data_IF_616806957189
#
_entry.id   IF_616806957189
#
_cell.length_a   1.000
_cell.length_b   1.000
_cell.length_c   1.000
_cell.angle_alpha   90.00
_cell.angle_beta   90.00
_cell.angle_gamma   90.00
#
_symmetry.space_group_name_H-M   'P 1'
#
loop_
_entity.id
_entity.type
_entity.pdbx_description
1 polymer ?
#
# COMPACT_ATOMS: atom_id res chain seq x y z
N UNK A 1 -12.13 -16.63 -4.09
CA UNK A 1 -12.37 -15.14 -4.57
C UNK A 1 -13.71 -14.75 -4.74
N UNK A 2 -13.52 -14.96 -6.36
CA UNK A 2 -14.84 -13.96 -6.80
C UNK A 2 -16.52 -14.52 -6.72
N UNK A 3 -16.82 -16.01 -6.50
CA UNK A 3 -17.82 -16.72 -6.37
C UNK A 3 -17.99 -16.09 -4.50
N UNK A 4 -17.04 -16.51 -3.44
CA UNK A 4 -17.16 -16.24 -1.82
C UNK A 4 -17.35 -14.44 -1.96
N UNK A 5 -16.84 -13.80 -2.67
CA UNK A 5 -17.49 -12.04 -2.54
C UNK A 5 -19.12 -11.92 -3.41
N UNK A 6 -18.96 -12.82 -3.93
CA UNK A 6 -20.95 -12.64 -4.96
C UNK A 6 -21.68 -13.25 -3.38
N UNK A 7 -21.18 -14.27 -2.81
CA UNK A 7 -22.06 -15.00 -1.87
C UNK A 7 -22.62 -14.26 -0.79
N UNK A 8 -21.00 -14.18 -0.10
CA UNK A 8 -20.83 -13.82 1.25
C UNK A 8 -21.30 -12.29 1.76
N UNK A 9 -20.77 -11.30 1.31
CA UNK A 9 -21.39 -10.02 2.03
C UNK A 9 -20.48 -9.49 2.58
N UNK A 10 -20.52 -8.60 3.40
CA UNK A 10 -19.21 -7.78 4.27
C UNK A 10 -19.19 -8.20 5.21
N UNK A 11 -20.18 -9.20 5.65
CA UNK A 11 -19.80 -9.24 7.09
C UNK A 11 -18.98 -10.71 7.50
N UNK A 12 -19.10 -12.07 6.31
CA UNK A 12 -18.93 -12.93 6.23
C UNK A 12 -17.09 -12.35 6.13
N UNK A 13 -16.99 -11.72 4.83
CA UNK A 13 -15.76 -11.26 4.53
C UNK A 13 -15.04 -10.58 5.80
N UNK A 14 -15.36 -10.23 6.65
CA UNK A 14 -14.22 -9.65 7.98
C UNK A 14 -14.26 -10.68 8.56
N UNK A 15 -15.03 -11.37 9.09
CA UNK A 15 -14.73 -12.59 9.77
C UNK A 15 -13.45 -13.89 9.31
N UNK A 16 -13.65 -13.88 8.03
CA UNK A 16 -12.71 -14.57 6.90
C UNK A 16 -11.38 -13.58 6.93
N UNK A 17 -11.20 -12.72 7.20
CA UNK A 17 -10.26 -12.04 7.39
C UNK A 17 -9.07 -11.91 8.33
N UNK A 18 -10.74 -11.67 9.85
CA UNK A 18 -9.92 -12.10 11.02
C UNK A 18 -9.28 -13.43 11.43
N UNK A 19 -9.61 -14.38 10.58
CA UNK A 19 -9.21 -15.98 11.12
C UNK A 19 -7.86 -15.90 10.37
N UNK A 20 -7.94 -15.73 9.14
CA UNK A 20 -6.67 -15.11 7.80
C UNK A 20 -5.63 -14.62 8.88
N UNK A 21 -5.84 -13.18 9.59
CA UNK A 21 -4.67 -12.73 10.37
C UNK A 21 -4.15 -13.52 11.11
N UNK A 22 -5.19 -14.16 12.49
CA UNK A 22 -4.49 -14.87 13.22
C UNK A 22 -3.91 -16.14 12.81
N UNK A 23 -4.33 -16.60 11.75
CA UNK A 23 -3.50 -17.98 11.02
C UNK A 23 -1.77 -17.86 10.23
N UNK A 24 -2.13 -16.35 9.67
CA UNK A 24 -0.89 -15.29 9.71
C UNK A 24 -0.09 -14.73 10.57
N UNK A 25 -0.25 -14.76 11.66
CA UNK A 25 0.46 -14.21 12.50
C UNK A 25 1.13 -15.50 13.48
N UNK A 26 -0.02 -16.56 13.80
CA UNK A 26 0.44 -17.38 14.39
C UNK A 26 1.53 -18.62 13.41
N UNK A 27 1.13 -18.56 11.88
CA UNK A 27 2.36 -19.00 11.38
C UNK A 27 3.71 -18.56 11.47
N UNK A 28 3.55 -16.90 11.08
CA UNK A 28 5.26 -16.31 11.05
C UNK A 28 5.72 -16.03 12.72
N UNK A 29 4.93 -16.15 13.50
CA UNK A 29 5.74 -16.55 14.93
C UNK A 29 6.05 -18.08 15.19
N UNK A 30 5.76 -18.93 14.50
CA UNK A 30 5.97 -20.28 14.47
C UNK A 30 7.57 -20.57 13.36
N UNK A 31 7.26 -19.99 12.32
CA UNK A 31 8.42 -19.75 11.43
C UNK A 31 10.04 -19.21 12.27
N UNK A 32 9.41 -18.57 12.98
CA UNK A 32 10.64 -17.56 13.50
C UNK A 32 10.98 -18.46 14.95
N UNK A 33 9.76 -19.32 15.32
CA UNK A 33 10.54 -20.10 16.53
C UNK A 33 11.19 -21.45 15.92
N UNK A 34 10.91 -21.80 14.88
CA UNK A 34 11.37 -22.82 14.07
C UNK A 34 13.39 -22.58 13.93
N UNK A 35 13.24 -20.93 13.04
CA UNK A 35 14.53 -20.49 12.75
C UNK A 35 15.51 -20.46 14.38
N UNK A 36 15.21 -19.94 15.06
CA UNK A 36 15.77 -19.34 16.36
C UNK A 36 15.98 -21.40 17.09
N UNK A 37 15.19 -22.26 16.86
CA UNK A 37 15.33 -23.36 17.43
C UNK A 37 16.57 -24.15 16.32
N UNK A 38 16.97 -23.94 15.01
CA UNK A 38 17.89 -24.38 14.05
C UNK A 38 18.91 -23.81 13.71
N UNK A 39 19.02 -22.42 14.37
CA UNK A 39 20.26 -21.67 13.88
C UNK A 39 21.07 -21.51 15.31
N UNK A 40 22.77 -21.85 14.88
CA UNK A 40 23.65 -21.77 15.76
C UNK A 40 23.36 -20.62 16.53
N UNK A 41 23.69 -20.35 18.03
CA UNK A 41 23.29 -19.38 18.71
C UNK A 41 21.52 -18.89 18.84
N UNK A 42 20.78 -19.45 18.10
CA UNK A 42 19.58 -18.91 18.45
C UNK A 42 19.75 -17.43 17.45
N UNK A 43 18.49 -16.61 18.82
CA UNK A 43 18.38 -15.38 17.93
C UNK A 43 19.75 -14.52 17.76
N UNK A 44 20.26 -14.64 18.93
CA UNK A 44 21.40 -13.85 18.64
C UNK A 44 22.37 -13.71 17.70
N UNK A 45 22.32 -15.27 17.24
CA UNK A 45 23.37 -15.84 15.92
C UNK A 45 22.59 -15.44 14.79
N UNK A 46 21.47 -15.56 14.68
CA UNK A 46 20.65 -14.62 13.62
C UNK A 46 21.22 -13.35 13.37
N UNK A 47 21.05 -12.47 14.27
CA UNK A 47 21.38 -11.13 14.51
C UNK A 47 23.08 -11.06 13.95
N UNK A 48 23.29 -11.65 14.89
CA UNK A 48 25.45 -11.74 14.73
C UNK A 48 25.22 -11.77 13.54
N UNK A 49 25.04 -13.15 12.69
CA UNK A 49 25.42 -13.10 11.42
C UNK A 49 24.98 -12.36 9.99
N UNK A 50 23.66 -11.96 10.68
CA UNK A 50 23.26 -10.97 9.67
C UNK A 50 24.39 -9.94 9.73
N UNK A 51 24.61 -9.10 10.58
CA UNK A 51 25.70 -8.24 10.84
C UNK A 51 26.85 -8.37 10.30
N UNK A 52 27.36 -9.42 10.38
CA UNK A 52 28.99 -9.89 10.34
C UNK A 52 28.59 -9.85 8.78
N UNK A 53 27.74 -10.33 7.83
CA UNK A 53 27.36 -10.36 6.69
C UNK A 53 26.39 -9.04 5.72
N UNK A 54 26.70 -7.92 7.05
CA UNK A 54 26.35 -6.80 5.86
C UNK A 54 24.96 -6.44 5.50
N UNK A 55 23.69 -7.47 6.70
CA UNK A 55 22.73 -7.13 6.34
C UNK A 55 21.99 -6.49 7.86
N UNK A 56 23.24 -5.81 8.20
CA UNK A 56 22.94 -4.98 9.65
C UNK A 56 22.66 -3.51 9.15
N UNK A 57 23.00 -2.83 9.56
CA UNK A 57 22.59 -1.07 9.56
C UNK A 57 24.28 -0.16 8.34
N UNK A 58 24.80 -0.85 7.91
CA UNK A 58 25.82 -0.81 7.14
C UNK A 58 24.84 0.61 6.13
N UNK A 59 24.26 0.21 5.47
CA UNK A 59 23.65 1.61 4.39
C UNK A 59 23.03 2.53 5.51
N UNK A 60 23.20 2.83 6.84
CA UNK A 60 22.76 3.96 7.91
C UNK A 60 24.23 4.44 8.16
N UNK A 61 25.15 4.05 8.17
CA UNK A 61 26.55 4.27 8.41
C UNK A 61 26.83 5.10 7.49
N UNK A 62 26.67 4.68 5.80
CA UNK A 62 26.95 5.89 4.81
C UNK A 62 26.66 7.13 4.65
N UNK A 63 27.31 7.93 4.87
CA UNK A 63 27.15 9.64 4.94
C UNK A 63 26.12 9.99 3.61
N UNK A 64 26.00 9.48 2.60
CA UNK A 64 24.92 9.04 1.55
C UNK A 64 23.50 9.06 2.01
N UNK A 65 23.18 8.16 2.55
CA UNK A 65 22.01 7.85 3.30
C UNK A 65 21.29 8.82 4.29
N UNK A 66 22.19 9.97 4.40
CA UNK A 66 21.54 11.37 5.19
C UNK A 66 21.27 12.41 4.50
N UNK A 67 21.72 12.00 3.11
CA UNK A 67 21.63 13.13 2.17
C UNK A 67 20.33 13.17 0.79
N UNK A 68 19.30 14.06 0.38
CA UNK A 68 18.80 14.08 0.27
C UNK A 68 19.40 14.35 -1.49
N UNK A 69 19.25 13.29 -2.04
CA UNK A 69 19.75 12.65 -3.45
C UNK A 69 19.31 12.09 -3.86
N UNK A 70 18.54 12.17 -5.68
CA UNK A 70 17.22 11.50 -6.46
C UNK A 70 18.53 10.41 -6.81
N UNK A 71 19.79 10.18 -6.69
CA UNK A 71 20.29 9.12 -7.07
C UNK A 71 20.98 8.34 -6.36
N UNK A 72 20.29 8.54 -4.94
CA UNK A 72 20.96 7.47 -4.17
C UNK A 72 20.20 6.66 -3.76
N UNK A 73 20.29 5.00 -4.05
CA UNK A 73 18.85 4.25 -3.88
C UNK A 73 17.92 4.05 -2.77
N UNK A 74 18.80 3.98 -1.57
CA UNK A 74 18.22 4.20 -0.45
C UNK A 74 18.48 5.09 0.52
N UNK A 75 18.23 6.14 0.65
CA UNK A 75 18.38 7.27 1.27
C UNK A 75 17.15 7.78 2.47
N UNK A 76 17.23 8.30 3.73
CA UNK A 76 16.54 8.40 5.12
C UNK A 76 15.18 9.34 4.49
N UNK A 77 15.31 10.61 3.86
CA UNK A 77 14.67 11.46 3.43
C UNK A 77 13.47 11.04 2.29
N UNK A 78 14.27 10.37 1.69
CA UNK A 78 13.21 9.52 0.08
C UNK A 78 12.41 8.51 1.11
N UNK A 79 12.67 7.94 1.46
CA UNK A 79 12.07 6.59 2.06
C UNK A 79 11.11 7.48 3.20
N UNK A 80 11.60 8.64 4.50
CA UNK A 80 10.32 9.53 5.16
C UNK A 80 9.23 9.91 4.45
N UNK A 81 9.63 10.76 3.22
CA UNK A 81 8.75 11.45 2.41
C UNK A 81 7.33 10.42 1.92
N UNK A 82 8.12 9.56 1.07
CA UNK A 82 7.14 8.42 0.67
C UNK A 82 6.35 8.19 1.44
N UNK A 83 7.20 7.09 2.54
CA UNK A 83 6.14 6.33 3.80
C UNK A 83 5.08 7.82 4.39
N UNK A 84 5.71 8.64 4.70
CA UNK A 84 4.29 9.79 4.93
C UNK A 84 3.38 10.01 3.90
N UNK A 85 3.71 10.40 2.78
CA UNK A 85 3.16 10.33 2.28
C UNK A 85 1.93 9.10 1.67
N UNK A 86 2.24 7.53 1.78
CA UNK A 86 1.70 6.47 1.69
C UNK A 86 0.98 6.42 2.69
N UNK A 87 0.95 6.78 3.89
CA UNK A 87 -0.05 6.64 5.07
C UNK A 87 -0.97 7.97 4.88
N UNK A 88 -0.35 8.82 4.16
CA UNK A 88 -1.78 9.76 3.89
C UNK A 88 -2.39 9.58 3.08
N UNK A 89 -1.84 9.01 1.91
CA UNK A 89 -2.40 8.46 0.70
C UNK A 89 -3.73 7.32 1.34
N UNK A 90 -3.10 6.06 2.14
CA UNK A 90 -3.83 5.16 3.24
C UNK A 90 -5.11 5.84 3.75
N UNK A 91 -4.71 6.64 4.56
CA UNK A 91 -5.96 7.18 5.32
C UNK A 91 -7.22 8.30 4.57
N UNK A 92 -6.83 8.74 3.54
CA UNK A 92 -7.73 9.90 3.23
C UNK A 92 -8.21 9.70 1.86
N UNK A 93 -7.48 8.67 0.79
CA UNK A 93 -7.94 8.49 -0.94
C UNK A 93 -7.90 6.64 -0.66
N UNK A 94 -7.91 5.86 0.17
CA UNK A 94 -7.77 4.66 -0.32
C UNK A 94 -8.95 4.33 0.34
N UNK A 95 -10.12 3.79 -0.93
CA UNK A 95 -11.60 4.09 -0.75
C UNK A 95 -11.51 2.76 -0.08
N UNK A 96 -10.71 1.28 -0.13
CA UNK A 96 -11.08 0.28 1.11
C UNK A 96 -10.53 0.78 2.21
N UNK A 97 -10.14 1.65 2.77
CA UNK A 97 -9.55 2.40 4.73
C UNK A 97 -10.52 3.13 4.30
N UNK A 98 -11.09 4.18 3.92
CA UNK A 98 -12.31 4.69 3.89
C UNK A 98 -13.56 4.22 4.57
N UNK A 99 -13.38 2.93 3.71
CA UNK A 99 -15.07 3.26 3.74
C UNK A 99 -15.07 1.67 5.38
N UNK A 100 -13.98 0.92 5.47
CA UNK A 100 -13.79 0.58 6.79
C UNK A 100 -13.93 1.10 7.59
N UNK A 101 -13.31 2.71 7.80
CA UNK A 101 -13.77 3.49 8.74
C UNK A 101 -15.08 4.13 9.09
N UNK A 102 -15.90 4.46 7.69
CA UNK A 102 -16.84 5.02 7.69
C UNK A 102 -18.08 3.60 8.07
N UNK A 103 -18.03 2.66 8.23
CA UNK A 103 -18.58 1.27 8.75
C UNK A 103 -18.37 1.12 10.32
N UNK A 104 -17.77 1.85 11.20
CA UNK A 104 -17.49 2.09 12.72
C UNK A 104 -19.05 2.89 12.65
N UNK A 105 -19.14 2.47 14.17
CA UNK A 105 -20.72 3.03 14.77
C UNK A 105 -20.16 4.66 15.05
N UNK A 106 -18.70 4.85 15.31
CA UNK A 106 -18.71 6.50 15.75
C UNK A 106 -17.45 7.01 15.21
N UNK A 107 -16.98 8.61 15.88
CA UNK A 107 -15.81 8.77 15.37
C UNK A 107 -14.40 8.66 15.93
N UNK A 108 -14.80 8.31 16.84
CA UNK A 108 -13.98 7.65 18.27
C UNK A 108 -13.65 6.01 18.13
N UNK A 109 -14.56 5.48 17.57
CA UNK A 109 -14.47 4.08 16.82
C UNK A 109 -13.61 3.71 15.87
N UNK A 110 -13.69 4.73 15.00
CA UNK A 110 -13.03 4.40 13.95
C UNK A 110 -12.01 4.86 14.08
N UNK A 111 -11.23 5.92 14.75
CA UNK A 111 -10.16 6.53 15.74
C UNK A 111 -9.03 5.45 16.13
N UNK A 112 -10.30 4.91 16.94
CA UNK A 112 -9.69 3.70 18.22
C UNK A 112 -8.92 2.37 17.06
N UNK A 113 -10.03 2.23 16.26
CA UNK A 113 -9.83 0.95 14.85
C UNK A 113 -8.59 1.69 14.43
N UNK A 114 -8.42 2.13 13.81
CA UNK A 114 -7.34 3.01 13.19
C UNK A 114 -6.12 3.18 13.55
N UNK A 115 -5.91 3.26 14.91
CA UNK A 115 -4.64 3.44 15.58
C UNK A 115 -4.41 2.28 16.29
N UNK A 116 -4.84 0.90 16.51
CA UNK A 116 -5.00 -0.30 16.56
C UNK A 116 -4.41 -0.87 15.79
N UNK A 117 -4.78 -1.16 14.56
CA UNK A 117 -4.32 -1.28 13.29
C UNK A 117 -3.19 -0.82 13.03
N UNK A 118 -2.70 0.63 13.23
CA UNK A 118 -1.08 0.61 13.16
C UNK A 118 -0.54 0.23 13.97
N UNK A 119 -0.69 0.12 15.15
CA UNK A 119 0.07 -0.66 16.68
C UNK A 119 0.50 -1.72 16.39
N UNK A 120 -0.95 -3.02 15.68
CA UNK A 120 -0.88 -4.44 15.06
C UNK A 120 0.39 -4.57 13.98
N UNK A 121 0.27 -3.22 12.89
CA UNK A 121 0.97 -3.56 11.90
C UNK A 121 2.40 -3.28 12.04
N UNK A 122 2.99 -2.59 13.04
CA UNK A 122 4.11 -2.28 13.24
C UNK A 122 4.91 -4.04 13.50
N UNK A 123 4.88 -4.90 14.78
CA UNK A 123 5.31 -6.18 14.86
C UNK A 123 5.28 -6.81 13.82
N UNK A 124 4.21 -6.68 13.48
CA UNK A 124 4.24 -7.88 12.18
C UNK A 124 4.97 -7.99 11.03
N UNK A 125 5.42 -6.43 10.58
CA UNK A 125 6.91 -6.03 9.82
C UNK A 125 7.25 -6.43 10.56
N UNK A 126 7.97 -5.82 11.35
CA UNK A 126 9.17 -6.03 11.90
C UNK A 126 9.73 -7.79 11.82
N UNK A 127 8.30 -8.73 12.57
CA UNK A 127 8.68 -10.13 12.51
C UNK A 127 9.26 -10.48 10.75
N UNK A 128 8.32 -9.97 10.07
CA UNK A 128 8.56 -10.07 8.45
C UNK A 128 9.82 -9.91 7.99
N UNK A 129 10.37 -8.63 8.82
CA UNK A 129 11.79 -8.55 8.37
C UNK A 129 12.96 -9.49 9.05
N UNK A 130 12.95 -10.14 10.26
CA UNK A 130 13.29 -10.71 11.31
C UNK A 130 13.26 -12.38 10.68
N UNK A 131 11.86 -12.58 10.27
CA UNK A 131 12.13 -14.08 9.31
C UNK A 131 13.01 -13.68 8.01
N UNK A 132 13.31 -12.72 7.42
CA UNK A 132 14.37 -12.78 6.11
C UNK A 132 15.46 -12.70 6.83
N UNK A 133 16.17 -11.98 8.03
CA UNK A 133 17.05 -12.37 8.28
C UNK A 133 17.60 -13.58 8.73
N UNK A 134 16.67 -14.48 9.82
CA UNK A 134 16.38 -15.67 9.95
C UNK A 134 16.95 -16.78 9.26
N UNK A 135 16.10 -16.56 8.04
CA UNK A 135 16.05 -17.50 6.54
C UNK A 135 17.87 -17.80 6.14
N UNK A 136 18.33 -15.92 6.28
CA UNK A 136 19.24 -15.24 5.48
C UNK A 136 20.69 -16.49 6.64
N UNK A 137 20.41 -16.20 7.83
CA UNK A 137 21.20 -16.76 8.73
C UNK A 137 21.09 -18.07 8.20
N UNK A 138 20.24 -18.85 8.25
CA UNK A 138 19.71 -20.80 8.37
C UNK A 138 20.68 -21.22 7.48
N UNK A 139 19.94 -20.16 5.62
CA UNK A 139 20.78 -21.05 4.68
C UNK A 139 22.40 -20.48 4.76
N UNK A 140 22.90 -19.96 5.41
CA UNK A 140 24.07 -19.36 5.01
C UNK A 140 24.75 -20.32 6.21
N UNK A 141 24.34 -21.30 7.26
CA UNK A 141 25.05 -21.79 7.68
C UNK A 141 24.84 -23.59 7.60
N UNK A 142 23.40 -23.66 6.89
CA UNK A 142 23.52 -24.63 6.28
C UNK A 142 23.47 -24.59 4.81
N UNK A 143 24.48 -24.53 3.84
CA UNK A 143 24.30 -24.16 2.31
C UNK A 143 23.90 -25.56 1.73
N UNK A 144 22.81 -24.92 0.89
CA UNK A 144 22.19 -26.31 -0.29
C UNK A 144 22.90 -25.99 -1.15
N UNK A 145 23.58 -27.20 -1.22
CA UNK A 145 24.66 -27.43 -2.93
C UNK A 145 23.93 -27.67 -3.94
N UNK A 146 24.40 -26.02 -5.11
CA UNK A 146 24.20 -26.33 -5.91
C UNK A 146 22.97 -25.63 -6.57
N UNK A 147 22.23 -24.62 -5.55
CA UNK A 147 21.11 -23.94 -5.20
C UNK A 147 21.17 -22.61 -4.94
N UNK A 148 21.52 -21.72 -6.27
CA UNK A 148 21.30 -20.16 -5.89
C UNK A 148 19.78 -19.68 -5.30
N UNK A 149 19.64 -19.89 -4.08
CA UNK A 149 18.43 -18.67 -3.37
C UNK A 149 17.99 -17.84 -3.57
N UNK A 150 17.05 -17.53 -4.09
CA UNK A 150 16.28 -15.67 -4.66
C UNK A 150 15.99 -15.49 -3.32
N UNK A 151 16.06 -13.88 -3.14
CA UNK A 151 15.39 -13.34 -1.42
C UNK A 151 14.03 -13.82 -1.68
N UNK A 152 13.63 -13.89 -2.80
CA UNK A 152 12.07 -13.96 -2.58
C UNK A 152 11.38 -15.42 -2.45
N UNK A 153 12.36 -16.01 -2.84
CA UNK A 153 12.17 -17.67 -2.78
C UNK A 153 12.60 -18.41 -1.56
N UNK A 154 13.46 -17.73 -0.88
CA UNK A 154 14.00 -18.79 0.29
C UNK A 154 12.74 -18.94 1.32
N UNK A 155 12.05 -18.38 1.62
CA UNK A 155 11.05 -18.20 2.39
C UNK A 155 9.86 -19.64 2.32
N UNK A 156 9.32 -19.68 0.97
CA UNK A 156 8.62 -20.77 0.22
C UNK A 156 10.03 -21.79 0.47
N UNK A 157 10.95 -21.79 -0.20
CA UNK A 157 11.80 -23.06 0.29
C UNK A 157 11.86 -23.80 1.49
N UNK A 158 12.20 -22.50 2.66
CA UNK A 158 12.44 -22.96 3.81
C UNK A 158 10.66 -23.17 4.81
N UNK A 159 9.65 -22.88 4.00
CA UNK A 159 8.46 -23.69 4.55
C UNK A 159 8.22 -24.91 3.96
N UNK A 160 8.41 -25.06 2.64
CA UNK A 160 8.03 -26.43 2.12
C UNK A 160 9.82 -27.63 2.25
N UNK A 161 10.68 -27.17 2.46
CA UNK A 161 11.91 -28.22 2.95
C UNK A 161 11.82 -28.31 4.75
N UNK A 162 11.93 -27.37 5.43
CA UNK A 162 12.28 -27.50 7.07
C UNK A 162 11.23 -27.64 7.76
N UNK A 163 10.21 -27.47 7.28
CA UNK A 163 9.03 -27.50 8.72
C UNK A 163 7.62 -28.39 8.46
N UNK A 164 7.51 -29.08 9.27
CA UNK A 164 6.88 -30.41 9.61
C UNK A 164 5.86 -30.59 8.36
N UNK A 165 5.82 -32.06 8.33
CA UNK A 165 4.57 -31.95 6.53
C UNK A 165 3.27 -31.18 6.65
N UNK A 166 2.59 -31.35 7.73
CA UNK A 166 0.92 -30.20 7.76
C UNK A 166 1.50 -28.41 7.83
N UNK A 167 2.27 -28.28 8.02
CA UNK A 167 3.13 -26.41 7.91
C UNK A 167 2.80 -26.44 6.64
N UNK A 168 3.54 -26.78 5.71
CA UNK A 168 3.27 -25.95 4.34
C UNK A 168 2.07 -26.00 3.90
N UNK A 169 1.34 -26.68 4.42
CA UNK A 169 -0.64 -26.92 3.40
C UNK A 169 -0.91 -25.73 4.01
N UNK A 170 -0.78 -25.45 5.53
CA UNK A 170 -1.39 -24.40 6.40
C UNK A 170 -0.93 -22.77 5.75
N UNK A 171 0.26 -22.96 5.79
CA UNK A 171 1.09 -21.81 5.21
C UNK A 171 0.92 -21.20 3.78
N UNK A 172 0.24 -22.46 2.55
CA UNK A 172 0.01 -22.17 1.43
C UNK A 172 -1.61 -21.61 1.48
N UNK A 173 -2.32 -22.18 2.17
CA UNK A 173 -3.75 -21.91 2.51
C UNK A 173 -3.77 -20.31 3.06
N UNK A 174 -2.87 -20.33 4.20
CA UNK A 174 -3.06 -18.70 4.76
C UNK A 174 -2.64 -17.89 3.60
N UNK A 175 -1.62 -17.94 2.96
CA UNK A 175 -0.89 -17.38 2.01
C UNK A 175 -2.42 -16.62 0.80
N UNK A 176 -2.71 -17.61 0.26
CA UNK A 176 -3.93 -17.95 -0.66
C UNK A 176 -5.12 -17.07 -0.15
N UNK A 177 -5.64 -17.32 1.28
CA UNK A 177 -6.39 -16.68 2.32
C UNK A 177 -5.87 -15.12 1.68
N UNK A 178 -4.73 -14.60 2.30
CA UNK A 178 -4.58 -13.36 2.33
C UNK A 178 -4.75 -12.76 0.91
N UNK A 179 -4.21 -13.36 0.02
CA UNK A 179 -4.33 -13.02 -1.52
C UNK A 179 -5.75 -12.81 -2.14
N UNK A 180 -6.68 -13.27 -1.69
CA UNK A 180 -8.09 -13.90 -1.34
C UNK A 180 -8.92 -12.56 -0.64
N UNK A 181 -8.47 -12.38 0.08
CA UNK A 181 -8.99 -10.93 0.61
C UNK A 181 -8.43 -9.48 0.34
N UNK A 182 -7.04 -9.65 -0.31
CA UNK A 182 -6.90 -8.77 -1.11
C UNK A 182 -7.48 -8.35 -2.46
N UNK A 183 -7.75 -9.35 -3.56
CA UNK A 183 -8.50 -9.43 -4.30
C UNK A 183 -9.73 -8.88 -4.15
N UNK A 184 -10.42 -9.42 -3.04
CA UNK A 184 -11.82 -9.29 -2.94
C UNK A 184 -12.37 -7.83 -2.16
N UNK A 185 -11.20 -7.22 -1.75
CA UNK A 185 -10.96 -5.89 -1.54
C UNK A 185 -11.14 -4.79 -2.16
N UNK A 186 -10.13 -4.82 -3.42
CA UNK A 186 -10.08 -4.63 -4.62
C UNK A 186 -11.21 -4.49 -5.21
N UNK A 187 -11.52 -5.53 -5.86
CA UNK A 187 -12.57 -5.63 -6.76
C UNK A 187 -14.01 -5.15 -6.12
N UNK A 188 -14.16 -5.19 -5.14
CA UNK A 188 -15.14 -4.67 -4.61
C UNK A 188 -15.18 -2.93 -4.40
N UNK A 189 -14.22 -2.43 -4.16
CA UNK A 189 -13.68 -1.16 -4.11
C UNK A 189 -13.86 -0.26 -5.58
N UNK A 190 -13.31 -0.96 -6.33
CA UNK A 190 -13.48 -0.74 -7.86
C UNK A 190 -14.98 -0.89 -8.62
N UNK A 191 -15.77 -1.96 -8.29
CA UNK A 191 -16.82 -1.80 -8.47
C UNK A 191 -17.94 -1.09 -7.78
N UNK A 192 -17.81 -0.60 -6.27
CA UNK A 192 -18.25 0.85 -5.88
C UNK A 192 -17.78 1.64 -6.54
N UNK A 193 -16.89 2.25 -6.60
CA UNK A 193 -16.49 3.76 -7.48
C UNK A 193 -16.98 3.77 -8.87
N UNK A 194 -17.27 2.47 -9.70
CA UNK A 194 -17.94 2.64 -10.99
C UNK A 194 -19.51 2.78 -10.50
N UNK A 195 -19.81 2.26 -9.82
CA UNK A 195 -21.26 1.52 -9.53
C UNK A 195 -21.38 3.50 -9.02
N UNK A 196 -21.16 3.95 -7.65
CA UNK A 196 -21.41 5.24 -7.30
C UNK A 196 -20.83 6.30 -8.04
N UNK A 197 -19.87 6.51 -8.25
CA UNK A 197 -19.13 7.57 -8.51
C UNK A 197 -18.99 7.86 -10.07
N UNK A 198 -19.51 6.69 -11.11
CA UNK A 198 -19.29 6.96 -12.46
C UNK A 198 -20.94 6.68 -13.20
N UNK A 199 -21.29 5.62 -12.56
CA UNK A 199 -22.76 5.26 -13.29
C UNK A 199 -24.30 6.38 -12.71
N UNK A 200 -23.88 6.18 -11.19
CA UNK A 200 -24.93 6.99 -10.44
C UNK A 200 -25.03 8.85 -11.16
N UNK A 201 -23.63 8.71 -11.18
CA UNK A 201 -23.33 10.38 -11.38
C UNK A 201 -23.69 10.87 -12.60
N UNK A 202 -22.92 10.48 -13.40
CA UNK A 202 -23.19 10.30 -15.11
C UNK A 202 -24.61 9.80 -15.85
N UNK A 203 -25.02 8.29 -15.06
CA UNK A 203 -25.86 8.11 -16.38
C UNK A 203 -27.50 8.07 -15.62
N UNK A 204 -27.16 7.85 -13.74
CA UNK A 204 -28.52 7.61 -13.29
C UNK A 204 -28.48 7.51 -12.03
N UNK A 205 -28.83 9.19 -11.74
CA UNK A 205 -28.59 9.47 -10.32
C UNK A 205 -29.68 8.79 -9.20
N UNK A 206 -30.83 8.26 -10.02
CA UNK A 206 -31.87 8.19 -8.71
C UNK A 206 -32.02 6.10 -8.71
N UNK A 207 -30.50 5.79 -8.94
CA UNK A 207 -30.88 4.07 -9.00
C UNK A 207 -31.05 3.38 -8.14
N UNK A 208 -32.25 2.68 -7.81
CA UNK A 208 -32.31 2.14 -6.54
C UNK A 208 -31.57 1.39 -6.24
N UNK A 209 -31.29 0.94 -4.82
CA UNK A 209 -30.45 0.37 -3.83
C UNK A 209 -30.23 -1.52 -4.33
N UNK A 210 -31.47 -1.83 -4.79
CA UNK A 210 -31.25 -3.64 -4.98
C UNK A 210 -30.82 -3.41 -6.81
N UNK A 211 -30.84 -2.39 -7.67
CA UNK A 211 -30.18 -1.91 -9.24
C UNK A 211 -28.56 -1.60 -8.85
N UNK A 212 -28.65 -1.07 -7.80
CA UNK A 212 -26.75 -1.05 -7.59
C UNK A 212 -26.25 -1.75 -6.78
N UNK A 213 -27.05 -2.97 -5.83
CA UNK A 213 -26.06 -3.88 -5.76
C UNK A 213 -25.72 -4.41 -6.41
N UNK A 214 -26.79 -4.85 -7.79
CA UNK A 214 -26.52 -6.23 -9.01
C UNK A 214 -25.90 -5.59 -9.86
N UNK A 215 -25.57 -4.31 -10.11
CA UNK A 215 -24.69 -3.35 -11.09
C UNK A 215 -23.04 -3.72 -10.37
N UNK A 216 -23.08 -3.84 -9.17
CA UNK A 216 -21.86 -4.56 -8.06
C UNK A 216 -21.25 -5.40 -8.34
N UNK A 217 -22.50 -6.51 -8.42
CA UNK A 217 -22.41 -7.77 -8.57
C UNK A 217 -21.31 -8.42 -9.82
N UNK A 218 -22.62 -7.57 -11.06
CA UNK A 218 -22.08 -7.90 -11.98
C UNK A 218 -20.28 -7.51 -12.33
N UNK A 219 -20.47 -6.06 -12.12
CA UNK A 219 -19.15 -5.73 -12.09
C UNK A 219 -17.93 -6.41 -11.88
N UNK A 220 -17.73 -6.81 -10.51
CA UNK A 220 -16.89 -7.81 -9.76
C UNK A 220 -16.92 -8.66 -10.31
N UNK A 221 -17.65 -9.36 -11.30
CA UNK A 221 -17.68 -10.67 -11.78
C UNK A 221 -17.22 -10.10 -13.56
N UNK A 222 -17.25 -9.53 -14.11
CA UNK A 222 -16.31 -8.69 -14.97
C UNK A 222 -15.06 -8.28 -15.11
N UNK A 223 -14.67 -7.17 -14.03
CA UNK A 223 -13.45 -7.36 -13.13
C UNK A 223 -12.92 -8.24 -13.06
N UNK A 224 -13.00 -9.02 -12.32
CA UNK A 224 -12.61 -10.26 -12.00
C UNK A 224 -12.10 -11.11 -13.19
N UNK A 225 -13.06 -11.56 -14.71
CA UNK A 225 -12.65 -12.05 -15.57
C UNK A 225 -11.51 -11.67 -16.41
N UNK A 226 -11.71 -10.05 -16.01
CA UNK A 226 -10.69 -9.06 -17.07
C UNK A 226 -9.68 -8.99 -16.05
N UNK A 227 -9.61 -9.01 -15.07
CA UNK A 227 -7.95 -9.08 -14.54
C UNK A 227 -7.33 -10.88 -14.42
N UNK A 228 -7.76 -11.44 -14.75
CA UNK A 228 -7.96 -13.32 -14.68
C UNK A 228 -7.20 -12.97 -16.18
N UNK A 229 -7.83 -12.45 -16.82
CA UNK A 229 -7.43 -12.74 -18.69
C UNK A 229 -5.58 -11.78 -18.62
N UNK A 230 -5.83 -10.67 -17.93
CA UNK A 230 -4.60 -9.94 -17.92
C UNK A 230 -3.51 -11.04 -17.31
N UNK A 231 -3.60 -11.46 -16.03
CA UNK A 231 -3.23 -12.35 -15.54
C UNK A 231 -2.44 -13.64 -16.29
N UNK A 232 -3.37 -14.22 -17.05
CA UNK A 232 -3.02 -15.39 -17.76
C UNK A 232 -2.15 -14.90 -18.85
N UNK A 233 -2.75 -13.89 -19.64
CA UNK A 233 -2.21 -13.60 -20.55
C UNK A 233 -0.35 -12.86 -20.43
N UNK A 234 -0.14 -12.30 -19.12
CA UNK A 234 1.12 -11.92 -18.49
C UNK A 234 2.15 -12.92 -18.43
N UNK A 235 1.36 -13.95 -17.74
CA UNK A 235 1.75 -14.82 -17.79
C UNK A 235 2.31 -16.19 -19.11
N UNK A 236 1.43 -15.87 -19.99
CA UNK A 236 1.96 -16.69 -21.31
C UNK A 236 3.38 -16.04 -21.87
N UNK A 237 3.12 -14.75 -21.58
CA UNK A 237 4.57 -13.39 -22.63
C UNK A 237 5.79 -13.64 -22.30
N UNK A 238 6.17 -14.84 -21.21
CA UNK A 238 7.76 -14.77 -20.82
C UNK A 238 8.41 -13.97 -19.59
N UNK A 239 9.58 -14.92 -18.95
CA UNK A 239 9.95 -14.57 -18.08
C UNK A 239 10.42 -12.66 -17.49
N UNK A 240 10.39 -11.90 -18.44
CA UNK A 240 10.47 -10.46 -18.57
C UNK A 240 9.39 -10.02 -17.29
N UNK A 241 8.11 -10.63 -17.02
CA UNK A 241 6.86 -10.27 -16.37
C UNK A 241 7.87 -10.60 -14.49
N UNK A 242 9.16 -11.24 -14.26
CA UNK A 242 9.35 -11.29 -13.10
C UNK A 242 9.92 -9.91 -12.49
N UNK A 243 10.47 -8.45 -13.34
CA UNK A 243 10.69 -7.13 -13.08
C UNK A 243 9.72 -6.90 -13.01
N UNK A 244 8.19 -7.06 -13.72
CA UNK A 244 6.60 -6.87 -13.27
C UNK A 244 6.52 -6.11 -12.05
N UNK A 245 6.76 -7.13 -11.13
CA UNK A 245 6.27 -6.61 -9.45
C UNK A 245 7.04 -5.14 -9.12
N UNK A 246 8.52 -4.60 -9.65
CA UNK A 246 9.14 -3.55 -8.83
C UNK A 246 8.57 -2.58 -9.92
N UNK A 247 8.48 -2.37 -11.32
CA UNK A 247 7.82 -1.57 -12.11
C UNK A 247 6.37 -1.55 -11.69
N UNK A 248 5.36 -1.68 -11.69
CA UNK A 248 4.30 -1.82 -10.91
C UNK A 248 4.21 -1.41 -9.80
N UNK A 249 4.50 -1.59 -8.66
CA UNK A 249 5.45 -0.88 -7.31
C UNK A 249 5.52 0.61 -7.94
N UNK A 250 6.60 1.05 -8.79
CA UNK A 250 7.03 2.25 -9.03
C UNK A 250 6.05 3.16 -9.98
N UNK A 251 4.95 2.30 -10.80
CA UNK A 251 4.05 2.90 -11.20
C UNK A 251 2.75 3.57 -9.93
N UNK A 252 2.82 2.30 -9.16
CA UNK A 252 1.73 2.75 -8.10
C UNK A 252 2.44 3.65 -7.08
N UNK A 253 3.38 3.87 -6.96
CA UNK A 253 4.13 4.80 -5.90
C UNK A 253 4.39 6.26 -6.87
N UNK A 254 4.33 5.85 -8.21
CA UNK A 254 4.33 7.23 -8.78
C UNK A 254 2.95 8.31 -9.04
N UNK A 255 2.02 7.27 -8.52
CA UNK A 255 0.46 7.76 -8.83
C UNK A 255 -0.46 8.25 -7.39
N UNK A 256 0.12 7.58 -6.05
CA UNK A 256 -0.63 7.38 -4.99
C UNK A 256 -0.37 8.93 -4.45
N UNK A 257 0.69 9.00 -4.45
CA UNK A 257 1.26 10.17 -3.76
C UNK A 257 0.58 11.60 -4.02
N UNK A 258 0.16 11.90 -5.80
CA UNK A 258 -0.52 13.14 -6.06
C UNK A 258 -1.54 13.27 -5.36
N UNK A 259 -2.43 12.35 -5.28
CA UNK A 259 -4.36 12.18 -4.74
C UNK A 259 -3.84 12.05 -3.52
N UNK A 260 -3.20 11.86 -2.29
CA UNK A 260 -2.28 12.26 -0.98
C UNK A 260 -2.57 13.86 -0.97
N UNK A 261 -1.83 14.07 -1.68
CA UNK A 261 -1.23 15.85 -1.87
C UNK A 261 -2.58 16.69 -2.74
N UNK A 262 -3.56 15.80 -3.56
CA UNK A 262 -4.86 16.72 -3.11
C UNK A 262 -5.84 16.44 -2.14
N UNK A 263 -5.89 15.47 -1.59
CA UNK A 263 -6.15 15.81 -0.17
C UNK A 263 -6.37 16.69 0.57
N UNK A 264 -4.73 16.52 0.79
CA UNK A 264 -4.44 17.78 2.05
C UNK A 264 -4.61 18.41 1.48
N UNK A 265 -4.73 19.29 0.17
CA UNK A 265 -4.75 20.62 0.00
C UNK A 265 -6.15 20.91 0.09
N UNK A 266 -7.20 20.03 -0.01
CA UNK A 266 -8.39 20.56 -0.16
C UNK A 266 -8.91 20.79 1.81
N UNK A 267 -7.99 19.97 2.42
CA UNK A 267 -8.64 19.58 4.11
C UNK A 267 -8.19 21.07 4.67
N UNK A 268 -6.85 21.13 4.04
CA UNK A 268 -6.19 22.41 4.83
C UNK A 268 -6.18 23.98 4.39
N UNK A 269 -6.74 23.91 3.14
CA UNK A 269 -6.80 25.44 2.39
C UNK A 269 -8.42 25.39 2.49
N UNK A 270 -8.95 26.83 2.83
CA UNK A 270 -10.45 27.37 2.62
C UNK A 270 -10.45 27.94 1.88
N UNK A 271 -9.09 28.37 0.19
CA UNK A 271 -9.07 29.16 -0.37
C UNK A 271 -8.97 28.16 -2.19
N UNK A 272 -8.84 27.05 -1.57
CA UNK A 272 -8.69 25.98 -3.19
C UNK A 272 -10.18 25.88 -3.72
N UNK A 273 -10.10 25.99 -5.09
CA UNK A 273 -11.28 25.41 -6.08
C UNK A 273 -11.22 24.25 -6.27
N UNK A 274 -12.35 23.56 -6.46
CA UNK A 274 -12.33 22.27 -7.86
C UNK A 274 -11.66 22.03 -8.76
N UNK A 275 -11.75 24.04 -9.58
CA UNK A 275 -10.83 23.75 -10.99
C UNK A 275 -9.30 24.09 -10.74
N UNK A 276 -9.25 24.62 -9.50
CA UNK A 276 -7.13 24.60 -8.95
C UNK A 276 -6.91 23.35 -8.70
N UNK A 277 -8.07 22.37 -8.07
CA UNK A 277 -7.07 21.48 -7.90
C UNK A 277 -7.10 20.19 -9.46
N UNK A 278 -8.10 20.59 -10.27
CA UNK A 278 -7.86 19.83 -11.36
C UNK A 278 -6.88 19.87 -12.14
N UNK A 279 -6.76 21.30 -12.39
CA UNK A 279 -5.36 21.96 -12.92
C UNK A 279 -4.13 21.39 -12.38
N UNK A 280 -3.81 21.77 -11.17
CA UNK A 280 -2.47 21.02 -10.35
C UNK A 280 -2.44 19.54 -10.13
N UNK A 281 -3.38 18.69 -10.51
CA UNK A 281 -3.37 17.00 -10.75
C UNK A 281 -3.02 17.18 -12.00
N UNK A 282 -3.47 17.49 -13.28
CA UNK A 282 -3.54 17.75 -14.89
C UNK A 282 -1.64 17.98 -14.65
N UNK A 283 -1.39 19.34 -14.07
CA UNK A 283 -0.11 19.64 -14.20
C UNK A 283 0.58 18.89 -13.68
N UNK A 284 0.64 18.27 -12.47
CA UNK A 284 1.40 16.86 -11.42
C UNK A 284 1.51 15.40 -12.69
N UNK A 285 0.19 15.12 -12.51
CA UNK A 285 0.41 13.87 -13.90
C UNK A 285 1.40 13.88 -15.13
N UNK A 286 1.35 15.06 -15.73
CA UNK A 286 2.73 15.11 -16.85
C UNK A 286 3.68 14.99 -15.82
N UNK A 287 3.85 16.14 -14.74
CA UNK A 287 5.21 15.89 -14.15
C UNK A 287 5.88 14.70 -13.90
N UNK A 288 4.72 13.50 -12.99
CA UNK A 288 5.36 12.70 -12.90
C UNK A 288 5.18 11.38 -14.19
N UNK A 289 4.35 11.66 -14.89
CA UNK A 289 5.05 11.15 -16.54
C UNK A 289 6.31 11.02 -16.66
N UNK A 290 6.96 12.54 -16.96
CA UNK A 290 8.34 12.57 -17.38
C UNK A 290 9.35 12.30 -15.82
N UNK A 291 9.00 12.52 -14.84
CA UNK A 291 10.19 11.92 -13.99
C UNK A 291 10.38 10.32 -13.89
N UNK A 292 8.71 9.74 -14.10
CA UNK A 292 8.89 8.18 -14.20
C UNK A 292 9.73 8.14 -15.61
N UNK A 293 9.56 8.77 -17.08
CA UNK A 293 10.33 8.29 -18.28
C UNK A 293 11.89 8.57 -17.52
N UNK A 294 12.53 9.43 -17.08
CA UNK A 294 14.08 9.95 -16.28
C UNK A 294 13.54 8.64 -15.94
N UNK A 295 13.37 8.17 -15.01
CA UNK A 295 13.56 7.50 -14.12
C UNK A 295 14.15 6.23 -14.63
N UNK A 296 13.05 5.65 -15.86
CA UNK A 296 13.68 4.24 -16.86
C UNK A 296 14.57 4.67 -17.65
N UNK A 297 15.02 5.78 -17.77
CA UNK A 297 16.58 5.93 -19.04
C UNK A 297 17.16 5.89 -18.04
N UNK A 298 17.20 6.32 -16.86
CA UNK A 298 18.60 6.17 -16.06
C UNK A 298 18.77 4.86 -15.34
N UNK A 299 18.02 3.76 -15.07
CA UNK A 299 18.41 2.26 -14.90
C UNK A 299 19.42 1.77 -15.67
N UNK A 300 19.79 2.21 -17.10
CA UNK A 300 21.13 1.56 -18.05
C UNK A 300 22.51 2.53 -17.55
N UNK A 301 22.06 3.79 -16.75
CA UNK A 301 23.33 4.84 -16.62
C UNK A 301 23.97 3.95 -15.27
N UNK A 302 25.42 4.36 -15.18
CA UNK A 302 25.98 4.38 -13.56
C UNK A 302 25.70 4.59 -12.55
N UNK A 303 24.39 6.01 -12.32
CA UNK A 303 23.89 6.43 -11.57
C UNK A 303 22.01 6.38 -11.73
N UNK A 304 21.53 4.99 -11.34
CA UNK A 304 20.45 5.25 -11.70
C UNK A 304 19.57 5.86 -10.71
N UNK A 305 18.34 6.66 -10.92
CA UNK A 305 17.59 7.35 -10.20
C UNK A 305 17.19 6.60 -9.09
N UNK A 306 16.66 6.87 -7.91
CA UNK A 306 15.76 5.93 -6.71
C UNK A 306 14.74 6.03 -7.46
N UNK A 307 14.58 4.67 -7.21
CA UNK A 307 12.91 4.59 -7.18
C UNK A 307 11.61 5.76 -6.30
N UNK A 308 12.31 5.61 -5.26
CA UNK A 308 11.35 6.30 -4.25
C UNK A 308 11.68 7.91 -4.46
N UNK A 309 12.39 8.56 -5.51
CA UNK A 309 12.62 10.04 -5.85
C UNK A 309 10.97 9.94 -7.23
N UNK A 310 10.43 8.94 -7.46
CA UNK A 310 9.89 8.97 -8.91
C UNK A 310 8.59 10.01 -9.02
N UNK A 311 7.77 9.45 -7.77
CA UNK A 311 6.18 10.40 -6.91
C UNK A 311 6.84 11.41 -6.72
N UNK A 312 7.96 12.15 -5.91
CA UNK A 312 7.69 13.42 -5.35
C UNK A 312 7.80 14.83 -5.82
N UNK A 313 8.51 15.01 -7.40
CA UNK A 313 8.57 15.86 -8.48
C UNK A 313 6.98 16.14 -8.86
N UNK A 314 6.38 15.15 -8.64
CA UNK A 314 4.49 15.23 -9.00
C UNK A 314 3.92 15.94 -7.42
N UNK A 315 4.36 15.06 -6.59
CA UNK A 315 3.44 15.41 -5.45
C UNK A 315 3.62 17.03 -5.03
N UNK A 316 5.32 17.25 -4.83
CA UNK A 316 5.19 19.15 -4.84
C UNK A 316 5.01 19.82 -6.12
N UNK A 317 4.76 19.49 -7.27
CA UNK A 317 3.37 20.09 -7.89
C UNK A 317 2.31 20.52 -8.20
N UNK A 318 1.73 19.31 -6.83
CA UNK A 318 0.00 19.25 -7.05
C UNK A 318 0.05 20.50 -5.99
N UNK A 319 1.28 20.37 -5.03
CA UNK A 319 1.48 21.72 -3.75
C UNK A 319 1.31 23.01 -3.91
N UNK A 320 2.79 23.26 -5.25
CA UNK A 320 2.71 24.22 -5.64
C UNK A 320 2.03 24.48 -6.54
N UNK A 321 0.65 24.26 -7.43
CA UNK A 321 0.40 24.79 -8.61
C UNK A 321 -1.15 24.73 -7.76
N UNK A 322 -1.35 24.17 -6.80
CA UNK A 322 -2.72 24.21 -6.01
C UNK A 322 -2.41 25.12 -5.46
N UNK A 323 -1.75 25.23 -4.21
CA UNK A 323 -1.57 26.45 -3.54
C UNK A 323 -1.53 28.29 -4.13
N UNK A 324 -0.26 27.68 -5.17
CA UNK A 324 0.11 29.29 -5.22
C UNK A 324 -0.73 30.05 -5.34
N UNK A 325 -2.23 29.47 -6.22
CA UNK A 325 -2.91 30.49 -7.18
C UNK A 325 -3.79 30.56 -5.99
N UNK A 326 -4.23 30.07 -5.16
CA UNK A 326 -5.09 30.14 -3.88
C UNK A 326 -4.33 30.94 -2.99
N UNK A 327 -3.18 31.50 -2.71
CA UNK A 327 -2.44 31.99 -1.43
C UNK A 327 -3.06 33.61 -1.87
N UNK A 328 -3.25 33.94 -3.18
CA UNK A 328 -4.33 35.54 -3.48
C UNK A 328 -5.29 35.30 -3.37
N UNK A 329 -6.07 34.29 -3.38
CA UNK A 329 -7.93 34.48 -3.75
C UNK A 329 -8.17 34.23 -1.86
N UNK A 330 -9.31 35.58 -1.88
CA UNK A 330 -10.58 35.24 -0.68
C UNK A 330 -10.46 33.99 -0.65
N UNK A 331 -11.15 33.78 1.01
CA UNK A 331 -11.08 32.77 1.29
C UNK A 331 -12.97 32.16 0.96
N UNK A 332 -13.08 31.21 0.68
CA UNK A 332 -14.24 30.51 0.15
C UNK A 332 -15.21 30.37 1.01
N UNK A 333 -16.52 30.99 0.59
CA UNK A 333 -17.81 31.42 1.31
C UNK A 333 -18.10 29.70 2.32
N UNK A 334 -18.43 30.01 3.54
CA UNK A 334 -18.53 29.21 4.40
C UNK A 334 -19.53 27.61 4.13
N UNK A 335 -20.34 28.21 3.34
CA UNK A 335 -21.29 27.32 2.49
C UNK A 335 -20.41 26.09 2.10
N UNK A 336 -19.34 25.95 1.47
CA UNK A 336 -18.54 25.25 0.74
C UNK A 336 -17.26 24.73 1.27
N UNK A 337 -17.41 25.20 2.57
CA UNK A 337 -15.63 24.96 3.47
C UNK A 337 -16.42 24.28 4.76
N UNK A 338 -17.57 24.57 5.50
CA UNK A 338 -17.87 24.31 6.57
C UNK A 338 -17.94 22.77 7.36
N UNK A 339 -17.29 22.25 8.13
CA UNK A 339 -16.75 21.08 8.46
C UNK A 339 -16.05 20.15 7.56
N UNK A 340 -15.91 20.41 6.78
CA UNK A 340 -14.95 19.89 4.97
C UNK A 340 -13.04 20.42 5.46
N UNK A 341 -12.84 21.21 5.98
CA UNK A 341 -11.17 21.70 5.88
C UNK A 341 -10.90 21.55 8.13
N UNK A 342 -9.52 21.33 8.03
CA UNK A 342 -8.93 21.11 9.62
C UNK A 342 -9.42 22.16 10.37
N UNK A 343 -9.92 23.97 9.74
CA UNK A 343 -10.14 25.14 10.41
C UNK A 343 -11.33 25.09 10.58
N UNK A 344 -12.16 24.75 9.55
CA UNK A 344 -13.67 24.64 10.31
C UNK A 344 -14.44 23.58 10.82
N UNK A 345 -13.93 22.30 11.01
CA UNK A 345 -14.15 20.91 11.76
C UNK A 345 -14.31 21.33 13.18
N UNK A 346 -12.67 22.48 14.06
CA UNK A 346 -12.16 22.52 15.14
C UNK A 346 -13.32 23.68 15.57
N UNK A 347 -13.84 24.31 14.90
CA UNK A 347 -15.27 25.44 14.93
C UNK A 347 -16.20 24.46 15.05
N UNK A 348 -16.76 23.39 14.61
CA UNK A 348 -18.16 23.32 14.54
C UNK A 348 -17.96 22.20 16.18
N UNK A 349 -17.01 21.79 16.49
CA UNK A 349 -16.59 20.94 17.94
C UNK A 349 -16.33 21.67 19.02
N UNK A 350 -16.14 22.81 18.91
CA UNK A 350 -15.93 23.83 19.86
C UNK A 350 -17.47 24.90 19.80
N UNK A 351 -18.51 24.80 19.36
CA UNK A 351 -19.43 25.51 19.30
C UNK A 351 -19.34 26.73 19.27
N UNK A 352 -18.05 27.42 18.27
CA UNK A 352 -18.39 28.79 17.91
C UNK A 352 -18.91 28.74 16.61
N UNK A 353 -20.26 29.10 16.48
CA UNK A 353 -20.56 29.26 15.49
C UNK A 353 -20.00 30.54 14.82
N UNK A 354 -20.08 30.79 13.33
CA UNK A 354 -19.76 32.43 12.66
C UNK A 354 -20.83 32.62 11.68
#
# INVERSE_FOLDING_TARGET
>A
GLIYVYLGGAKALIWADFVQFILLVGGLLFIVGICISRVEGGLAGIVRYAMEHGRGFEAMQEPSFYKFDAFVRLNLWLMLFVTVSDRMFYASSDQLAVQRLLSTSTYKAAERSYWFSQILTLPTVFVLWFIGLAIFAFYGQHPVPGVKLAGDTALFRFVSTELPPFVPGLFIAACLGLIMSTLDAGFHSLATVLVKDTYMVFINPQTGEKRQVWLSRLLILVIGLLAMGIALFMAMTSDKVANSFIETQVFWISFQGLLAMVFLIGVTSCRVTAGDILRAFGAAFVVTLVTTYFYIQSRGTDRPMSFLFVSIPGEVAVLVFGYLPALWRKKLPAEKTDGLTLFTLKKKESGVAT
#
